data_IF_984000769893
#
_entry.id   IF_984000769893
#
_cell.length_a   1.000
_cell.length_b   1.000
_cell.length_c   1.000
_cell.angle_alpha   90.00
_cell.angle_beta   90.00
_cell.angle_gamma   90.00
#
_symmetry.space_group_name_H-M   'P 1'
#
loop_
_entity.id
_entity.type
_entity.pdbx_description
1 polymer ?
#
# COMPACT_ATOMS: atom_id res chain seq x y z
N UNK A 1 30.40 8.47 -18.14
CA UNK A 1 31.82 9.24 -17.10
C UNK A 1 32.72 8.33 -17.17
N UNK A 2 33.99 8.31 -17.40
CA UNK A 2 35.09 7.16 -17.69
C UNK A 2 35.18 7.02 -15.81
N UNK A 3 34.53 7.26 -14.91
CA UNK A 3 35.20 6.84 -13.76
C UNK A 3 33.83 6.38 -13.02
N UNK A 4 32.61 5.96 -14.29
CA UNK A 4 31.78 5.27 -13.04
C UNK A 4 31.69 3.99 -13.68
N UNK A 5 31.46 2.68 -13.08
CA UNK A 5 31.48 1.38 -13.26
C UNK A 5 29.65 0.97 -13.42
N UNK A 6 29.48 0.22 -14.59
CA UNK A 6 27.88 0.32 -14.39
C UNK A 6 27.92 -1.15 -14.50
N UNK A 7 28.08 -1.63 -13.30
CA UNK A 7 27.57 -3.51 -13.71
C UNK A 7 26.78 -3.65 -14.54
N UNK A 8 26.92 -5.42 -14.19
CA UNK A 8 26.07 -6.50 -15.28
C UNK A 8 24.77 -6.33 -14.58
N UNK A 9 24.06 -6.09 -15.25
CA UNK A 9 22.21 -6.24 -14.39
C UNK A 9 22.24 -7.31 -13.95
N UNK A 10 21.27 -6.57 -12.51
CA UNK A 10 20.84 -8.26 -12.24
C UNK A 10 19.29 -8.94 -12.88
N UNK A 11 19.08 -9.80 -12.53
CA UNK A 11 17.74 -10.70 -13.21
C UNK A 11 16.62 -11.02 -12.09
N UNK A 12 16.26 -10.29 -11.92
CA UNK A 12 14.99 -10.38 -10.52
C UNK A 12 14.06 -11.27 -11.39
N UNK A 13 14.18 -12.87 -11.08
CA UNK A 13 13.20 -14.16 -10.88
C UNK A 13 13.52 -13.84 -12.88
N UNK A 14 13.95 -13.41 -13.72
CA UNK A 14 13.91 -13.33 -15.17
C UNK A 14 12.98 -13.06 -15.82
N UNK A 15 12.45 -11.80 -15.32
CA UNK A 15 11.09 -10.93 -15.69
C UNK A 15 11.51 -10.04 -16.32
N UNK A 16 12.81 -10.01 -16.69
CA UNK A 16 13.52 -8.48 -17.88
C UNK A 16 13.25 -7.15 -16.86
N UNK A 17 13.62 -7.23 -15.49
CA UNK A 17 13.03 -5.62 -14.72
C UNK A 17 14.27 -5.12 -14.80
N UNK A 18 15.04 -4.63 -15.57
CA UNK A 18 15.95 -3.37 -15.39
C UNK A 18 16.34 -3.03 -14.24
N UNK A 19 17.69 -3.41 -13.73
CA UNK A 19 18.60 -3.76 -12.17
C UNK A 19 20.10 -4.06 -12.77
N UNK A 20 20.88 -2.74 -11.71
CA UNK A 20 22.12 -2.78 -11.65
C UNK A 20 22.90 -1.94 -10.76
N UNK A 21 24.31 -2.23 -10.80
CA UNK A 21 25.02 -1.32 -9.34
C UNK A 21 25.15 -0.43 -10.56
N UNK A 22 25.81 1.08 -9.81
CA UNK A 22 26.43 2.29 -10.16
C UNK A 22 27.67 2.02 -9.17
N UNK A 23 28.94 2.35 -9.86
CA UNK A 23 30.09 2.43 -9.14
C UNK A 23 30.94 3.46 -8.86
N UNK A 24 31.25 4.21 -8.60
CA UNK A 24 32.43 5.38 -8.99
C UNK A 24 32.75 6.68 -8.39
N UNK A 25 33.56 7.80 -9.09
CA UNK A 25 32.90 8.95 -8.57
C UNK A 25 33.44 9.80 -9.77
N UNK A 26 32.24 10.61 -9.75
CA UNK A 26 32.19 11.85 -11.03
C UNK A 26 32.17 13.05 -10.11
N UNK A 27 32.92 14.07 -11.10
CA UNK A 27 32.52 15.51 -10.77
C UNK A 27 31.22 16.04 -11.79
N UNK A 28 30.66 16.65 -11.27
CA UNK A 28 29.01 17.37 -11.93
C UNK A 28 29.60 18.46 -11.79
N UNK A 29 28.98 19.72 -12.54
CA UNK A 29 28.98 21.14 -12.76
C UNK A 29 27.62 21.47 -11.76
N UNK A 30 27.48 22.90 -11.39
CA UNK A 30 26.16 22.68 -10.35
C UNK A 30 25.09 23.28 -10.97
N UNK A 31 25.01 23.25 -12.82
CA UNK A 31 23.60 23.21 -13.75
C UNK A 31 23.43 21.75 -13.16
N UNK A 32 23.40 21.03 -13.30
CA UNK A 32 23.24 19.78 -13.23
C UNK A 32 22.82 19.34 -11.93
N UNK A 33 23.02 19.74 -10.84
CA UNK A 33 21.57 19.56 -9.62
C UNK A 33 20.68 19.84 -10.17
N UNK A 34 19.49 18.51 -10.30
CA UNK A 34 17.99 18.77 -10.04
C UNK A 34 17.32 19.85 -9.09
N UNK A 35 16.83 20.77 -9.99
CA UNK A 35 16.61 21.95 -9.28
C UNK A 35 17.30 22.76 -9.19
N UNK A 36 18.21 23.37 -9.78
CA UNK A 36 19.91 24.21 -9.50
C UNK A 36 20.01 24.13 -7.97
N UNK A 37 21.09 24.99 -8.11
CA UNK A 37 22.18 25.19 -6.77
C UNK A 37 21.45 24.92 -5.25
N UNK A 38 20.75 26.15 -5.12
CA UNK A 38 19.68 25.79 -3.98
C UNK A 38 19.17 24.59 -3.69
N UNK A 39 18.64 23.74 -4.33
CA UNK A 39 18.45 22.31 -4.07
C UNK A 39 19.56 21.35 -3.97
N UNK A 40 20.67 21.85 -3.57
CA UNK A 40 22.03 20.94 -2.71
C UNK A 40 21.09 20.95 -1.35
N UNK A 41 21.60 19.55 -1.03
CA UNK A 41 21.36 19.05 0.28
C UNK A 41 19.25 18.56 0.20
N UNK A 42 18.16 19.08 -0.82
CA UNK A 42 17.18 18.82 -0.59
C UNK A 42 17.03 17.42 -1.16
N UNK A 43 17.50 16.79 -1.88
CA UNK A 43 17.65 15.38 -2.82
C UNK A 43 16.61 14.16 -1.97
N UNK A 44 16.71 13.94 -0.22
CA UNK A 44 16.00 13.43 -0.08
C UNK A 44 14.59 13.61 0.33
N UNK A 45 14.35 14.57 0.48
CA UNK A 45 13.13 15.45 0.53
C UNK A 45 12.57 15.15 -0.91
N UNK A 46 13.32 15.77 -2.21
CA UNK A 46 12.50 15.36 -3.39
C UNK A 46 12.27 14.51 -3.79
N UNK A 47 13.42 13.54 -3.23
CA UNK A 47 12.98 11.75 -3.70
C UNK A 47 11.50 11.22 -3.09
N UNK A 48 11.51 11.97 -1.49
CA UNK A 48 10.78 11.19 -0.72
C UNK A 48 9.48 11.89 -1.23
N UNK A 49 8.72 13.34 -1.50
CA UNK A 49 7.60 13.84 -2.64
C UNK A 49 7.59 12.95 -3.75
N UNK A 50 8.32 12.74 -4.91
CA UNK A 50 7.95 12.11 -6.08
C UNK A 50 7.42 10.63 -5.42
N UNK A 51 8.63 9.85 -5.15
CA UNK A 51 8.24 8.59 -4.91
C UNK A 51 7.28 7.90 -3.60
N UNK A 52 6.53 8.91 -3.01
CA UNK A 52 5.03 8.91 -2.36
C UNK A 52 3.93 9.07 -3.37
N UNK A 53 4.27 10.16 -4.72
CA UNK A 53 2.91 9.94 -5.39
C UNK A 53 2.95 8.31 -6.67
N UNK A 54 4.13 8.32 -6.90
CA UNK A 54 4.50 7.13 -7.77
C UNK A 54 4.21 5.25 -6.97
N UNK A 55 4.19 5.28 -5.62
CA UNK A 55 4.20 4.50 -5.02
C UNK A 55 2.66 4.18 -4.85
N UNK A 56 1.63 5.32 -4.56
CA UNK A 56 0.14 5.40 -4.36
C UNK A 56 -0.08 4.55 -5.97
N UNK A 57 -0.04 4.56 -7.31
CA UNK A 57 -0.17 4.70 -8.61
C UNK A 57 0.24 3.34 -9.27
N UNK A 58 1.82 3.40 -9.14
CA UNK A 58 2.04 2.41 -10.37
C UNK A 58 2.44 0.92 -9.77
N UNK A 59 2.47 0.46 -8.80
CA UNK A 59 2.68 -0.50 -8.19
C UNK A 59 0.74 -1.24 -7.81
N UNK A 60 0.00 -0.61 -6.95
CA UNK A 60 -1.04 -0.64 -6.80
C UNK A 60 -1.94 -0.81 -8.46
N UNK A 61 -1.20 -0.05 -9.58
CA UNK A 61 -2.17 -0.37 -11.14
C UNK A 61 -1.73 -1.82 -11.69
N UNK A 62 -0.30 -2.07 -11.02
CA UNK A 62 0.42 -3.60 -11.59
C UNK A 62 -0.45 -4.58 -10.73
N UNK A 63 -0.68 -4.69 -9.73
CA UNK A 63 -1.29 -5.54 -8.59
C UNK A 63 -2.60 -5.39 -9.12
N UNK A 64 -3.04 -4.72 -9.85
CA UNK A 64 -5.30 -3.98 -9.90
C UNK A 64 -4.76 -5.09 -11.96
N UNK A 65 -3.97 -4.72 -12.47
CA UNK A 65 -3.88 -5.57 -13.72
C UNK A 65 -3.78 -6.90 -13.84
N UNK A 66 -2.68 -7.73 -12.95
CA UNK A 66 -2.29 -8.76 -12.99
C UNK A 66 -3.23 -9.66 -12.07
N UNK A 67 -4.32 -9.08 -10.91
CA UNK A 67 -5.00 -9.80 -10.28
C UNK A 67 -6.43 -9.59 -11.32
N UNK A 68 -6.88 -8.83 -11.91
CA UNK A 68 -7.87 -8.98 -13.15
C UNK A 68 -7.37 -9.86 -14.10
N UNK A 69 -6.50 -10.28 -14.88
CA UNK A 69 -5.98 -10.95 -15.78
C UNK A 69 -5.86 -12.05 -15.56
N UNK A 70 -5.41 -12.41 -14.24
CA UNK A 70 -5.42 -13.57 -13.62
C UNK A 70 -6.63 -14.22 -13.08
N UNK A 71 -7.53 -13.39 -12.57
CA UNK A 71 -9.10 -13.42 -12.25
C UNK A 71 -10.15 -13.93 -13.71
N UNK A 72 -9.56 -13.19 -14.68
CA UNK A 72 -10.50 -13.45 -16.16
C UNK A 72 -9.67 -14.48 -16.40
N UNK A 73 -8.78 -14.74 -16.73
CA UNK A 73 -8.09 -15.95 -17.15
C UNK A 73 -8.39 -17.25 -16.43
N UNK A 74 -8.55 -17.50 -15.40
CA UNK A 74 -8.69 -18.43 -14.15
C UNK A 74 -10.39 -18.77 -14.53
N UNK A 75 -11.35 -17.57 -14.63
CA UNK A 75 -12.76 -17.73 -15.00
C UNK A 75 -12.80 -18.34 -15.94
N UNK A 76 -12.33 -17.95 -17.11
CA UNK A 76 -12.71 -19.01 -18.64
C UNK A 76 -11.99 -20.47 -18.00
N UNK A 77 -10.84 -20.70 -17.97
CA UNK A 77 -10.19 -21.75 -17.46
C UNK A 77 -11.44 -22.75 -16.58
N UNK A 78 -11.66 -22.61 -15.48
CA UNK A 78 -12.63 -23.41 -14.94
C UNK A 78 -13.66 -23.68 -15.41
N UNK A 79 -14.34 -22.74 -16.17
CA UNK A 79 -15.74 -23.31 -17.43
C UNK A 79 -15.19 -24.50 -18.46
N UNK A 80 -14.36 -24.08 -18.65
CA UNK A 80 -13.95 -25.39 -19.78
C UNK A 80 -13.08 -26.67 -19.57
N UNK A 81 -12.58 -26.53 -18.42
CA UNK A 81 -11.79 -27.48 -17.77
C UNK A 81 -12.18 -28.43 -16.86
N UNK A 82 -12.77 -29.72 -17.59
CA UNK A 82 -13.25 -30.64 -16.77
C UNK A 82 -12.50 -31.87 -16.04
N UNK A 83 -12.42 -32.26 -14.45
CA UNK A 83 -12.16 -33.51 -14.45
C UNK A 83 -13.19 -33.88 -13.22
N UNK A 84 -12.70 -35.38 -13.28
CA UNK A 84 -13.95 -36.07 -12.47
C UNK A 84 -15.50 -36.04 -13.69
N UNK A 85 -14.82 -35.80 -14.46
CA UNK A 85 -16.87 -35.75 -16.06
C UNK A 85 -17.00 -34.71 -15.04
N UNK A 86 -16.76 -33.44 -14.40
CA UNK A 86 -17.57 -31.98 -14.37
C UNK A 86 -16.53 -30.73 -14.79
N UNK A 87 -17.00 -30.03 -14.66
CA UNK A 87 -16.41 -28.71 -15.28
C UNK A 87 -15.37 -28.58 -13.58
N UNK A 88 -14.27 -27.45 -13.71
CA UNK A 88 -13.70 -27.49 -12.79
C UNK A 88 -14.78 -26.28 -11.50
N UNK A 89 -15.64 -25.46 -12.82
CA UNK A 89 -16.59 -24.32 -11.72
C UNK A 89 -17.46 -25.02 -11.06
N UNK A 90 -17.98 -26.10 -11.12
CA UNK A 90 -18.99 -27.12 -10.18
C UNK A 90 -18.11 -27.66 -9.15
N UNK A 91 -16.81 -27.70 -8.76
CA UNK A 91 -16.08 -27.95 -7.56
C UNK A 91 -16.10 -26.99 -6.67
N UNK A 92 -16.47 -27.53 -5.03
CA UNK A 92 -17.03 -26.38 -4.48
C UNK A 92 -15.15 -25.93 -3.70
N UNK A 93 -14.04 -26.72 -4.01
CA UNK A 93 -12.85 -26.26 -3.04
C UNK A 93 -12.69 -25.20 -4.51
N UNK A 94 -12.81 -25.30 -5.89
CA UNK A 94 -12.27 -24.52 -6.98
C UNK A 94 -13.39 -22.90 -6.43
N UNK A 95 -14.51 -23.41 -6.50
CA UNK A 95 -15.21 -22.23 -5.77
C UNK A 95 -15.00 -20.88 -4.75
N UNK A 96 -14.67 -21.87 -3.43
CA UNK A 96 -14.10 -20.96 -2.43
C UNK A 96 -12.69 -20.63 -3.13
N UNK A 97 -11.84 -21.00 -4.11
CA UNK A 97 -10.66 -20.16 -4.10
C UNK A 97 -10.48 -19.15 -5.06
N UNK A 98 -11.50 -19.19 -6.08
CA UNK A 98 -12.21 -18.29 -7.03
C UNK A 98 -13.19 -17.43 -6.67
N UNK A 99 -13.96 -17.71 -5.91
CA UNK A 99 -14.62 -16.49 -4.82
C UNK A 99 -13.35 -15.84 -4.31
N UNK A 100 -12.42 -16.11 -3.52
CA UNK A 100 -11.73 -15.30 -2.76
C UNK A 100 -10.72 -14.53 -3.97
N UNK A 101 -10.56 -14.98 -5.02
CA UNK A 101 -9.49 -14.18 -6.28
C UNK A 101 -10.57 -13.32 -6.57
N UNK A 102 -11.78 -13.06 -6.82
CA UNK A 102 -12.73 -11.95 -7.33
C UNK A 102 -13.08 -11.03 -5.68
N UNK A 103 -13.29 -11.74 -4.74
CA UNK A 103 -13.07 -10.36 -3.71
C UNK A 103 -12.10 -9.71 -3.52
N UNK A 104 -10.64 -10.31 -3.38
CA UNK A 104 -9.23 -9.82 -3.72
C UNK A 104 -9.03 -8.70 -4.61
N UNK A 105 -10.06 -8.74 -5.70
CA UNK A 105 -9.66 -8.04 -7.08
C UNK A 105 -10.47 -6.99 -7.26
N UNK A 106 -11.71 -7.43 -6.69
CA UNK A 106 -12.15 -6.38 -5.99
C UNK A 106 -12.27 -5.14 -5.40
N UNK A 107 -11.36 -5.80 -4.20
CA UNK A 107 -11.12 -4.66 -3.08
C UNK A 107 -9.73 -4.04 -3.41
N UNK A 108 -8.93 -4.02 -4.45
CA UNK A 108 -7.40 -3.70 -4.93
C UNK A 108 -8.47 -3.00 -6.12
N UNK A 109 -8.77 -2.83 -7.01
CA UNK A 109 -10.20 -1.80 -8.10
C UNK A 109 -10.65 -1.04 -7.46
N UNK A 110 -11.57 -1.07 -6.04
CA UNK A 110 -12.21 -0.13 -5.26
C UNK A 110 -11.11 0.75 -4.87
N UNK A 111 -10.25 0.31 -4.05
CA UNK A 111 -9.26 0.92 -3.65
C UNK A 111 -8.63 1.92 -4.57
N UNK A 112 -7.88 1.49 -6.18
CA UNK A 112 -7.46 2.13 -6.66
C UNK A 112 -7.99 3.33 -7.49
N UNK A 113 -9.50 2.86 -7.35
CA UNK A 113 -10.66 4.22 -8.28
C UNK A 113 -10.58 4.87 -7.01
N UNK A 114 -10.48 5.11 -5.79
CA UNK A 114 -10.71 5.88 -4.88
C UNK A 114 -9.66 6.60 -4.91
N UNK A 115 -8.17 5.92 -4.62
CA UNK A 115 -7.02 6.78 -4.58
C UNK A 115 -6.88 7.57 -5.67
N UNK A 116 -7.13 6.84 -6.77
CA UNK A 116 -7.03 7.91 -7.81
C UNK A 116 -7.88 9.31 -8.18
N UNK A 117 -8.91 9.09 -7.57
CA UNK A 117 -9.80 10.46 -7.73
C UNK A 117 -8.96 11.19 -6.65
N UNK A 118 -8.59 10.47 -5.13
CA UNK A 118 -8.20 11.61 -4.20
C UNK A 118 -7.11 12.48 -5.06
N UNK A 119 -6.05 12.06 -6.04
CA UNK A 119 -5.29 12.48 -6.52
C UNK A 119 -5.51 13.22 -7.39
N UNK A 120 -6.22 13.20 -8.17
CA UNK A 120 -7.08 13.57 -9.34
C UNK A 120 -7.39 15.13 -8.51
N UNK A 121 -8.17 15.38 -7.24
CA UNK A 121 -8.62 16.23 -6.65
C UNK A 121 -7.55 17.08 -5.85
N UNK A 122 -6.01 16.64 -6.43
CA UNK A 122 -4.59 17.45 -5.82
C UNK A 122 -4.25 17.46 -4.94
N UNK A 123 -4.54 16.06 -4.28
CA UNK A 123 -4.38 15.73 -2.56
C UNK A 123 -3.31 14.80 -2.80
N UNK A 124 -2.25 14.77 -2.04
CA UNK A 124 -1.28 13.36 -1.88
C UNK A 124 -1.09 13.14 -0.62
N UNK A 125 -1.91 11.92 -0.16
CA UNK A 125 -2.01 11.88 0.82
C UNK A 125 -0.78 10.59 1.22
N UNK A 126 0.26 10.92 1.41
CA UNK A 126 1.93 10.17 1.78
C UNK A 126 1.41 8.37 2.69
N UNK A 127 0.58 8.72 3.47
CA UNK A 127 -0.17 7.67 4.24
C UNK A 127 -0.62 6.57 3.68
N UNK A 128 -1.88 6.94 2.74
CA UNK A 128 -2.51 6.21 1.82
C UNK A 128 -1.87 5.59 0.59
N UNK A 129 -0.51 6.29 0.16
CA UNK A 129 0.20 5.84 -0.95
C UNK A 129 0.56 4.49 -0.39
N UNK A 130 1.25 4.56 0.85
CA UNK A 130 1.79 3.56 1.71
C UNK A 130 0.85 1.48 1.72
N UNK A 131 -0.21 2.67 2.48
CA UNK A 131 -0.98 1.31 2.32
C UNK A 131 -1.70 0.87 1.25
N UNK A 132 -1.60 1.73 0.09
CA UNK A 132 -2.10 1.39 -1.76
C UNK A 132 -0.80 0.04 -1.96
N UNK A 133 0.62 0.51 -1.86
CA UNK A 133 1.52 -0.29 -1.99
C UNK A 133 1.28 -1.33 -1.21
N UNK A 134 1.16 -1.40 -0.05
CA UNK A 134 1.44 -2.91 0.57
C UNK A 134 0.43 -3.55 0.36
N UNK A 135 -1.05 -3.03 0.73
CA UNK A 135 -2.26 -3.82 0.70
C UNK A 135 -2.30 -4.64 -0.84
N UNK A 136 -2.46 -3.63 -1.72
CA UNK A 136 -2.98 -4.31 -2.96
C UNK A 136 -1.63 -5.10 -3.65
N UNK A 137 -0.49 -5.23 -3.08
CA UNK A 137 0.55 -6.19 -3.60
C UNK A 137 0.49 -7.47 -2.51
N UNK A 138 0.17 -6.98 -1.66
CA UNK A 138 -0.14 -8.47 -1.05
C UNK A 138 -1.53 -9.27 -1.17
N UNK A 139 -2.52 -8.52 -1.53
CA UNK A 139 -3.72 -9.26 -2.38
C UNK A 139 -3.70 -9.33 -3.72
N UNK A 140 -2.68 -8.92 -4.43
CA UNK A 140 -2.27 -9.55 -5.61
C UNK A 140 -1.99 -11.06 -5.53
N UNK A 141 -0.58 -10.78 -5.30
CA UNK A 141 -0.01 -12.03 -4.46
C UNK A 141 -1.30 -13.18 -4.07
N UNK A 142 -1.96 -12.98 -3.59
CA UNK A 142 -3.10 -13.85 -3.37
C UNK A 142 -3.85 -14.11 -3.92
N UNK A 143 -4.31 -13.28 -4.88
CA UNK A 143 -4.89 -13.49 -6.32
C UNK A 143 -4.06 -14.79 -6.98
N UNK A 144 -2.76 -14.27 -7.31
CA UNK A 144 -2.29 -15.20 -7.88
C UNK A 144 -1.59 -16.66 -7.57
N UNK A 145 -1.60 -16.33 -6.46
CA UNK A 145 -1.21 -18.06 -5.77
C UNK A 145 -2.40 -19.11 -6.08
N UNK A 146 -3.97 -18.50 -6.01
CA UNK A 146 -5.04 -18.86 -5.78
C UNK A 146 -5.16 -19.29 -7.43
N UNK A 147 -4.57 -18.65 -8.22
CA UNK A 147 -4.93 -18.59 -9.58
C UNK A 147 -3.97 -19.85 -10.15
N UNK A 148 -2.42 -19.90 -9.67
CA UNK A 148 -1.73 -20.55 -9.88
C UNK A 148 -2.26 -22.17 -9.12
N UNK A 149 -2.64 -22.48 -8.50
CA UNK A 149 -3.36 -23.65 -7.77
C UNK A 149 -5.06 -24.56 -8.56
N UNK A 150 -5.12 -23.62 -8.86
CA UNK A 150 -6.48 -23.57 -9.69
C UNK A 150 -6.13 -24.25 -11.07
N UNK A 151 -4.99 -23.46 -11.90
CA UNK A 151 -4.32 -23.74 -12.94
C UNK A 151 -3.64 -25.02 -13.35
N UNK A 152 -3.01 -25.37 -12.15
CA UNK A 152 -2.60 -26.58 -11.59
C UNK A 152 -1.20 -26.59 -12.67
N UNK A 153 -0.88 -27.86 -12.61
CA UNK A 153 0.43 -28.13 -13.77
C UNK A 153 0.58 -26.86 -14.64
N UNK A 154 -0.27 -26.63 -15.41
CA UNK A 154 0.30 -25.78 -16.53
C UNK A 154 0.52 -24.46 -15.95
N UNK A 155 0.44 -24.41 -15.28
CA UNK A 155 0.87 -23.04 -13.97
C UNK A 155 2.00 -23.23 -13.76
N UNK A 156 2.67 -24.21 -13.69
CA UNK A 156 4.60 -24.50 -13.24
C UNK A 156 5.39 -24.87 -14.41
N UNK A 157 4.58 -25.05 -15.37
CA UNK A 157 5.66 -25.16 -16.70
C UNK A 157 5.06 -23.63 -17.46
N UNK A 158 6.96 -23.75 -17.86
CA UNK A 158 7.05 -22.09 -18.75
C UNK A 158 6.46 -22.53 -20.37
N UNK A 159 5.76 -21.67 -20.76
CA UNK A 159 5.31 -21.78 -22.36
C UNK A 159 3.87 -21.10 -22.40
N UNK A 160 3.43 -20.84 -23.79
CA UNK A 160 2.59 -20.70 -24.05
C UNK A 160 1.35 -20.44 -23.47
N UNK A 161 0.85 -21.76 -22.64
CA UNK A 161 -0.30 -22.24 -22.21
C UNK A 161 -0.52 -21.39 -20.65
N UNK A 162 0.82 -21.05 -20.61
CA UNK A 162 1.11 -20.59 -18.75
C UNK A 162 0.82 -19.03 -18.70
N UNK A 163 -0.18 -18.67 -18.68
CA UNK A 163 -0.69 -17.08 -18.97
C UNK A 163 -0.24 -16.50 -17.52
N UNK A 164 0.14 -16.96 -16.36
CA UNK A 164 0.15 -16.46 -15.44
C UNK A 164 1.37 -16.53 -14.89
N UNK A 165 2.63 -17.29 -15.37
CA UNK A 165 3.82 -16.87 -15.46
C UNK A 165 4.36 -15.95 -15.10
N UNK A 166 4.55 -14.85 -16.21
CA UNK A 166 4.84 -13.35 -15.89
C UNK A 166 4.28 -12.51 -14.71
N UNK A 167 3.22 -12.46 -14.87
CA UNK A 167 2.61 -12.12 -13.23
C UNK A 167 3.08 -12.41 -11.98
N UNK A 168 2.75 -13.78 -11.41
CA UNK A 168 3.27 -14.34 -10.68
C UNK A 168 5.24 -14.25 -10.56
N UNK A 169 5.97 -14.27 -11.53
CA UNK A 169 6.90 -14.23 -11.00
C UNK A 169 7.25 -12.58 -10.65
N UNK A 170 6.81 -11.91 -11.37
CA UNK A 170 7.06 -9.99 -10.96
C UNK A 170 6.74 -9.75 -9.75
N UNK A 171 5.57 -10.65 -9.05
CA UNK A 171 4.40 -10.26 -7.84
C UNK A 171 5.58 -10.13 -6.85
N UNK A 172 6.76 -11.19 -6.05
CA UNK A 172 7.89 -10.36 -5.59
C UNK A 172 8.43 -9.10 -5.93
N UNK A 173 8.55 -8.71 -6.93
CA UNK A 173 9.25 -7.49 -7.01
C UNK A 173 8.69 -6.18 -6.01
N UNK A 174 7.14 -6.11 -6.70
CA UNK A 174 6.10 -5.29 -6.34
C UNK A 174 6.25 -5.43 -4.70
N UNK A 175 6.29 -6.47 -3.83
CA UNK A 175 6.05 -6.46 -2.09
C UNK A 175 8.40 -6.04 -1.64
N UNK A 176 8.89 -5.90 -2.85
CA UNK A 176 9.99 -5.44 -2.14
C UNK A 176 10.58 -4.29 -2.85
N UNK A 177 9.88 -3.90 -3.90
CA UNK A 177 10.75 -2.50 -4.21
C UNK A 177 9.63 -1.09 -3.57
N UNK A 178 10.42 0.12 -3.33
CA UNK A 178 9.73 1.14 -2.69
C UNK A 178 9.39 0.86 -1.26
N UNK A 179 10.31 0.56 -0.69
CA UNK A 179 10.25 -0.21 0.82
C UNK A 179 9.06 -1.39 1.30
N UNK A 180 10.31 -2.40 1.15
CA UNK A 180 9.26 -3.57 1.20
C UNK A 180 8.12 -3.99 2.09
N UNK A 181 7.34 -4.82 2.00
CA UNK A 181 6.31 -4.77 2.51
C UNK A 181 6.03 -4.90 3.85
N UNK A 182 7.04 -5.76 4.33
CA UNK A 182 7.61 -5.75 5.89
C UNK A 182 7.53 -4.68 6.52
N UNK A 183 8.48 -3.70 5.98
CA UNK A 183 8.73 -2.15 6.68
C UNK A 183 7.73 -1.38 6.53
N UNK A 184 7.19 -1.65 5.28
CA UNK A 184 6.27 -0.71 5.34
C UNK A 184 4.72 -0.88 6.23
N UNK A 185 4.08 -2.46 6.55
CA UNK A 185 3.60 -2.14 7.63
C UNK A 185 4.20 -2.47 8.82
N UNK A 186 4.71 -2.59 9.14
CA UNK A 186 5.49 -2.36 10.96
C UNK A 186 5.63 -0.95 11.25
N UNK A 187 6.27 -0.20 10.39
CA UNK A 187 6.84 1.16 10.69
C UNK A 187 6.42 2.71 9.84
N UNK A 188 6.15 2.34 8.65
CA UNK A 188 5.41 3.23 7.78
C UNK A 188 4.10 3.66 7.98
N UNK A 189 2.83 3.18 7.75
CA UNK A 189 1.51 3.04 7.48
C UNK A 189 1.37 3.86 8.94
N UNK A 190 1.71 3.08 10.77
CA UNK A 190 1.20 3.91 11.42
C UNK A 190 2.55 4.45 11.85
N UNK A 191 3.75 4.13 12.45
CA UNK A 191 4.34 4.56 13.31
C UNK A 191 5.06 5.58 12.45
N UNK A 192 5.11 6.31 11.40
CA UNK A 192 5.63 7.60 10.64
C UNK A 192 4.24 8.01 10.22
N UNK A 193 3.36 7.69 9.97
CA UNK A 193 1.67 8.07 9.62
C UNK A 193 1.25 8.51 10.77
N UNK A 194 1.15 8.16 11.72
CA UNK A 194 0.80 8.91 12.92
C UNK A 194 1.19 10.36 13.64
N UNK A 195 2.58 10.77 12.84
CA UNK A 195 2.70 11.98 13.17
C UNK A 195 2.66 13.02 11.88
N UNK A 196 2.19 12.22 10.50
CA UNK A 196 1.88 12.96 9.74
C UNK A 196 -0.06 13.10 9.50
N UNK A 197 -0.84 12.31 9.97
CA UNK A 197 -1.75 12.02 9.65
C UNK A 197 -2.96 12.58 10.51
N UNK A 198 -2.31 12.33 12.53
CA UNK A 198 -3.49 13.06 13.24
C UNK A 198 -2.90 14.61 13.29
N UNK A 199 -4.37 15.25 13.55
CA UNK A 199 -4.78 16.69 13.33
C UNK A 199 -3.78 17.43 14.22
N UNK A 200 -3.59 17.19 15.23
CA UNK A 200 -2.49 17.35 16.61
C UNK A 200 -1.30 17.30 16.78
N UNK A 201 -0.65 16.09 16.38
CA UNK A 201 0.47 15.58 16.71
C UNK A 201 1.44 16.13 16.65
N UNK A 202 2.04 16.83 14.89
CA UNK A 202 2.68 17.40 13.91
C UNK A 202 2.75 18.92 15.16
N UNK A 203 1.59 19.40 15.14
CA UNK A 203 1.66 20.52 15.70
C UNK A 203 2.23 20.97 16.91
N UNK A 204 1.98 19.88 17.90
CA UNK A 204 2.38 19.71 19.17
C UNK A 204 3.75 19.45 19.20
N UNK A 205 4.72 18.68 18.47
CA UNK A 205 6.03 18.66 17.67
C UNK A 205 6.90 19.28 17.58
N UNK A 206 6.51 20.45 16.62
CA UNK A 206 6.34 21.79 16.04
C UNK A 206 6.58 23.12 17.17
N UNK A 207 5.54 22.74 18.38
CA UNK A 207 5.87 23.73 19.58
C UNK A 207 7.19 23.67 20.11
N UNK A 208 7.33 22.01 20.23
CA UNK A 208 8.88 21.23 21.41
C UNK A 208 10.06 21.77 20.50
N UNK A 209 10.05 21.77 19.08
CA UNK A 209 11.25 21.66 18.62
C UNK A 209 11.52 23.29 17.81
N UNK A 210 10.33 24.24 18.44
CA UNK A 210 10.75 25.58 18.05
C UNK A 210 10.76 26.34 19.92
N UNK A 211 10.61 25.76 20.64
CA UNK A 211 10.83 26.18 22.16
C UNK A 211 9.85 27.28 22.88
N UNK A 212 8.54 26.92 21.62
CA UNK A 212 7.60 27.91 21.79
C UNK A 212 6.89 27.42 23.05
N UNK A 213 6.20 27.99 24.17
CA UNK A 213 5.92 27.32 25.42
C UNK A 213 4.15 27.57 25.35
N UNK A 214 3.77 28.77 24.56
CA UNK A 214 2.28 28.96 24.53
C UNK A 214 1.64 28.49 23.52
N UNK A 215 2.33 28.60 22.46
CA UNK A 215 1.77 27.18 21.43
C UNK A 215 2.18 25.77 21.64
N UNK A 216 2.78 25.41 22.89
CA UNK A 216 2.64 24.12 23.33
C UNK A 216 1.17 23.86 24.42
N UNK A 217 1.26 24.94 25.14
CA UNK A 217 -0.01 24.93 25.58
C UNK A 217 -1.55 24.81 24.89
N UNK A 218 -0.86 25.43 24.10
CA UNK A 218 -2.36 25.08 23.45
C UNK A 218 -2.64 24.50 22.32
N UNK A 219 -1.98 23.59 21.88
CA UNK A 219 -1.32 22.29 21.18
C UNK A 219 -2.10 21.32 21.82
N UNK A 220 -1.62 21.50 23.65
CA UNK A 220 -1.46 20.32 24.15
C UNK A 220 -3.36 20.18 24.72
N UNK A 221 -3.52 21.73 24.74
CA UNK A 221 -5.36 21.22 25.26
C UNK A 221 -6.33 20.86 24.01
N UNK A 222 -5.58 21.29 22.92
CA UNK A 222 -6.32 20.71 21.80
C UNK A 222 -6.44 19.40 21.32
N UNK A 223 -5.63 18.50 21.07
CA UNK A 223 -4.85 16.96 21.54
C UNK A 223 -5.85 16.46 22.27
N UNK A 224 -5.99 17.24 24.22
CA UNK A 224 -6.69 16.66 25.20
C UNK A 224 -8.08 16.61 24.71
N UNK A 225 -7.90 18.25 24.46
CA UNK A 225 -10.03 17.89 23.52
C UNK A 225 -10.18 17.08 23.09
N UNK A 226 -9.63 17.18 21.62
CA UNK A 226 -9.96 16.04 20.36
C UNK A 226 -10.30 14.47 21.17
N UNK A 227 -9.10 13.97 22.22
CA UNK A 227 -9.30 12.89 22.38
C UNK A 227 -9.94 12.67 23.51
N UNK A 228 -10.95 13.51 24.42
CA UNK A 228 -11.61 12.94 25.14
C UNK A 228 -12.74 13.36 24.28
N UNK A 229 -13.20 14.17 23.41
CA UNK A 229 -14.50 13.92 22.31
C UNK A 229 -14.43 12.93 21.82
N UNK A 230 -13.27 12.55 21.00
CA UNK A 230 -13.14 11.13 20.68
C UNK A 230 -13.90 9.51 21.24
N UNK A 231 -13.18 9.61 22.52
CA UNK A 231 -13.54 8.73 23.44
C UNK A 231 -14.84 8.69 23.87
N UNK A 232 -15.49 9.96 24.46
CA UNK A 232 -17.05 10.08 24.18
C UNK A 232 -17.89 9.49 23.13
N UNK A 233 -17.37 9.81 22.07
CA UNK A 233 -18.04 8.80 21.25
C UNK A 233 -17.90 7.37 20.48
N UNK A 234 -17.27 6.76 21.48
CA UNK A 234 -16.71 5.37 21.61
C UNK A 234 -17.60 4.88 22.06
N UNK A 235 -18.83 5.12 23.09
CA UNK A 235 -19.62 5.02 23.74
C UNK A 235 -21.41 4.80 22.99
N UNK A 236 -20.90 5.23 21.65
CA UNK A 236 -21.84 4.35 20.22
C UNK A 236 -22.25 2.85 20.22
N UNK A 237 -23.01 2.12 20.55
CA UNK A 237 -23.18 1.05 20.25
C UNK A 237 -23.58 0.22 18.62
N UNK A 238 -23.66 1.66 17.96
CA UNK A 238 -23.43 1.73 16.30
C UNK A 238 -22.24 0.40 15.96
N UNK A 239 -22.35 -0.33 15.52
CA UNK A 239 -21.63 -1.31 14.46
C UNK A 239 -21.69 -1.50 13.31
N UNK A 240 -21.28 0.10 12.39
CA UNK A 240 -21.04 0.62 11.21
C UNK A 240 -19.88 1.11 10.96
N UNK A 241 -18.90 0.78 9.92
CA UNK A 241 -17.91 1.39 9.25
C UNK A 241 -17.30 3.16 10.47
N UNK A 242 -18.28 3.73 10.23
CA UNK A 242 -17.99 5.19 10.43
C UNK A 242 -17.72 4.84 12.25
N UNK A 243 -18.52 4.09 12.83
CA UNK A 243 -18.29 4.10 14.31
C UNK A 243 -16.97 3.15 14.59
N UNK A 244 -16.53 2.40 14.06
CA UNK A 244 -15.29 1.34 13.40
C UNK A 244 -13.96 2.88 13.27
N UNK A 245 -14.09 3.47 12.17
CA UNK A 245 -13.13 4.40 12.07
C UNK A 245 -13.12 5.28 13.58
N UNK A 246 -14.25 5.86 14.09
CA UNK A 246 -14.40 6.60 15.57
C UNK A 246 -13.61 5.47 16.52
N UNK A 247 -13.54 4.46 16.70
CA UNK A 247 -13.21 3.98 17.91
C UNK A 247 -11.64 3.70 17.36
N UNK A 248 -11.03 3.25 16.16
CA UNK A 248 -9.66 3.88 15.57
C UNK A 248 -9.05 5.02 16.15
N UNK A 249 -9.55 5.89 15.64
CA UNK A 249 -9.22 7.26 16.42
C UNK A 249 -8.61 8.08 17.43
N UNK A 250 -9.79 7.00 18.29
CA UNK A 250 -9.54 6.94 19.76
C UNK A 250 -8.56 6.05 19.75
N UNK A 251 -9.01 4.98 19.69
CA UNK A 251 -7.41 4.04 20.01
C UNK A 251 -6.01 4.68 20.01
N UNK A 252 -6.00 5.47 18.67
CA UNK A 252 -4.35 6.04 18.01
C UNK A 252 -4.06 7.02 19.00
N UNK A 253 -5.03 7.58 19.66
CA UNK A 253 -4.54 8.50 20.57
C UNK A 253 -3.52 8.18 21.82
N UNK A 254 -4.36 7.06 22.29
CA UNK A 254 -3.42 5.98 23.59
C UNK A 254 -2.39 5.50 22.84
N UNK A 255 -2.11 4.75 21.40
CA UNK A 255 -0.82 4.50 21.15
C UNK A 255 -0.24 5.70 21.42
N UNK A 256 -0.40 6.53 20.24
CA UNK A 256 0.60 7.55 20.33
C UNK A 256 1.33 7.99 21.67
N UNK A 257 0.79 8.02 22.78
CA UNK A 257 1.19 8.48 24.28
C UNK A 257 2.84 7.61 24.19
N UNK A 258 2.84 6.32 23.82
CA UNK A 258 3.80 5.47 23.85
C UNK A 258 4.85 6.14 22.93
N UNK A 259 4.94 7.23 22.15
CA UNK A 259 5.70 8.71 21.16
C UNK A 259 6.65 7.50 20.22
N UNK A 260 8.22 7.91 20.91
CA UNK A 260 9.31 6.85 19.93
C UNK A 260 9.55 5.66 20.07
N UNK A 261 9.08 4.81 21.36
CA UNK A 261 8.81 3.58 21.83
C UNK A 261 8.10 2.85 20.65
N UNK A 262 6.94 3.61 19.59
CA UNK A 262 6.46 2.53 19.00
C UNK A 262 7.02 2.35 17.87
N UNK A 263 8.11 2.69 17.34
CA UNK A 263 9.44 2.58 16.49
C UNK A 263 10.17 0.92 16.70
N UNK A 264 9.87 0.82 18.14
CA UNK A 264 10.97 -0.67 18.30
C UNK A 264 9.99 -1.88 18.79
N UNK A 265 8.48 -1.31 18.49
CA UNK A 265 7.06 -2.01 19.44
C UNK A 265 6.40 -2.31 17.84
N UNK A 266 7.38 -2.93 16.96
CA UNK A 266 7.04 -3.07 15.39
C UNK A 266 5.50 -4.01 15.62
N UNK A 267 5.52 -4.96 16.57
CA UNK A 267 4.14 -5.86 16.22
C UNK A 267 2.85 -4.87 17.02
N UNK A 268 2.94 -4.14 17.25
CA UNK A 268 1.96 -3.23 17.51
C UNK A 268 1.63 -1.90 16.90
N UNK A 269 2.72 -1.33 16.35
CA UNK A 269 2.69 -0.73 14.85
C UNK A 269 2.03 -1.57 13.70
N UNK A 270 2.56 -2.62 13.91
CA UNK A 270 2.29 -3.69 12.69
C UNK A 270 0.02 -3.77 12.58
N UNK A 271 0.19 -4.22 13.98
CA UNK A 271 -1.43 -4.33 13.90
C UNK A 271 -2.01 -3.04 13.93
N UNK A 272 -1.90 -1.95 13.96
CA UNK A 272 -2.23 -0.74 14.27
C UNK A 272 -2.24 0.02 12.56
N UNK A 273 -1.66 -0.62 11.79
CA UNK A 273 -1.42 -0.48 10.61
C UNK A 273 -2.41 -2.10 10.15
N UNK A 274 -2.69 -2.53 10.47
CA UNK A 274 -3.97 -3.22 9.39
C UNK A 274 -4.98 -2.98 9.58
N UNK A 275 -5.26 -2.53 10.90
CA UNK A 275 -6.89 -1.84 10.99
C UNK A 275 -7.25 -0.47 9.81
N UNK A 276 -5.96 0.16 10.34
CA UNK A 276 -6.25 1.43 9.40
C UNK A 276 -6.44 0.97 7.98
N UNK A 277 -5.48 -0.06 7.63
CA UNK A 277 -5.37 -0.24 5.80
C UNK A 277 -7.06 -0.98 5.76
N UNK A 278 -7.30 -1.98 6.75
CA UNK A 278 -8.51 -2.78 6.37
C UNK A 278 -9.67 -1.70 6.41
N UNK A 279 -9.80 -0.73 7.42
CA UNK A 279 -11.02 0.76 7.47
C UNK A 279 -10.69 1.61 6.04
N UNK A 280 -9.59 2.05 5.56
CA UNK A 280 -9.21 2.41 4.09
C UNK A 280 -9.94 1.67 3.00
N UNK A 281 -9.45 -0.18 2.72
CA UNK A 281 -10.38 -0.45 1.73
C UNK A 281 -12.31 -0.74 2.15
N UNK A 282 -12.56 -0.86 3.47
CA UNK A 282 -13.85 -0.92 3.65
C UNK A 282 -14.27 0.63 3.09
N UNK A 283 -14.03 1.50 3.22
CA UNK A 283 -14.15 2.67 3.08
C UNK A 283 -13.85 3.15 0.98
N UNK A 284 -13.00 2.06 0.55
CA UNK A 284 -13.01 2.28 -0.85
C UNK A 284 -14.01 1.32 -1.45
N UNK A 285 -14.51 0.42 -1.07
CA UNK A 285 -15.76 -0.44 -1.22
C UNK A 285 -16.70 0.01 -1.70
N UNK A 286 -16.93 0.89 -0.52
CA UNK A 286 -18.39 1.62 -0.19
C UNK A 286 -18.16 2.76 -1.28
N UNK A 287 -17.04 3.86 -1.48
CA UNK A 287 -16.81 4.47 -2.37
C UNK A 287 -17.50 4.00 -3.76
N UNK A 288 -16.34 3.03 -4.21
CA UNK A 288 -16.89 2.69 -5.48
C UNK A 288 -18.15 2.18 -5.46
N UNK A 289 -19.00 1.65 -4.30
CA UNK A 289 -20.30 0.74 -5.13
C UNK A 289 -21.35 2.43 -5.38
N UNK A 290 -21.11 3.37 -4.62
CA UNK A 290 -21.59 4.97 -4.61
C UNK A 290 -21.20 5.04 -5.78
N UNK A 291 -20.29 5.38 -6.69
CA UNK A 291 -19.44 6.18 -7.68
C UNK A 291 -19.88 5.34 -8.97
N UNK A 292 -19.67 3.96 -8.98
CA UNK A 292 -19.05 3.26 -10.23
C UNK A 292 -19.69 1.84 -10.72
N UNK A 293 -20.74 1.76 -9.52
CA UNK A 293 -21.82 0.94 -10.21
C UNK A 293 -23.08 1.24 -10.56
N UNK A 294 -23.45 2.25 -11.15
CA UNK A 294 -24.29 3.16 -11.70
C UNK A 294 -24.20 3.16 -13.33
N UNK A 295 -23.25 2.56 -13.76
CA UNK A 295 -22.27 2.85 -14.88
C UNK A 295 -22.68 1.09 -15.57
#
# INVERSE_FOLDING_TARGET
>A
HKNLIQNTHHNPLDVGFPNGTIKGSIILDLDQVIGGEKNIGNGWKMLMECLSAGRGISLPATANASSKVATYGIYNYINVREQFKMPLADMEAIQEKFNNMVYNTWIIQSAVNMTNDILDNGNSPAVISAIMKQQTTERGRIVLNEAMDIHGGAAICVGYNNFLEKYYKSAPIGITVEGSNTLTRSLIIFGQGLNKSHPHIYPLLDSILTEDFDKFKTKFNNIVSHSLNLYFKTFSFKNNLQQQIIDFAALTNFVAIRGGAIKKEQMLSGNMADIFSNLYLALAVNYYQEHYKSS
#
